data_IF_355897013371
#
_entry.id   IF_355897013371
#
_cell.length_a   1.000
_cell.length_b   1.000
_cell.length_c   1.000
_cell.angle_alpha   90.00
_cell.angle_beta   90.00
_cell.angle_gamma   90.00
#
_symmetry.space_group_name_H-M   'P 1'
#
loop_
_entity.id
_entity.type
_entity.pdbx_description
1 polymer ?
#
# COMPACT_ATOMS: atom_id res chain seq x y z
N UNK A 1 3.91 55.54 -35.26
CA UNK A 1 3.76 55.57 -33.21
C UNK A 1 5.26 55.11 -32.76
N UNK A 2 5.55 55.64 -31.51
CA UNK A 2 7.06 56.06 -31.27
C UNK A 2 7.33 54.21 -30.40
N UNK A 3 8.33 53.60 -30.80
CA UNK A 3 8.85 52.16 -30.09
C UNK A 3 9.53 53.05 -28.72
N UNK A 4 9.26 52.81 -27.90
CA UNK A 4 9.76 53.66 -25.93
C UNK A 4 10.57 52.46 -26.01
N UNK A 5 12.06 51.95 -25.63
CA UNK A 5 12.73 51.14 -24.76
C UNK A 5 12.83 51.85 -23.58
N UNK A 6 12.38 50.68 -22.90
CA UNK A 6 12.29 50.82 -21.28
C UNK A 6 12.56 49.95 -20.87
N UNK A 7 14.54 50.72 -21.24
CA UNK A 7 15.96 50.33 -19.45
C UNK A 7 15.16 50.43 -18.29
N UNK A 8 15.12 49.23 -17.22
CA UNK A 8 14.96 49.72 -16.33
C UNK A 8 15.38 48.59 -15.09
N UNK A 9 16.51 48.69 -14.98
CA UNK A 9 17.12 48.79 -13.43
C UNK A 9 16.96 46.92 -12.93
N UNK A 10 18.18 46.37 -13.50
CA UNK A 10 18.44 45.38 -12.36
C UNK A 10 19.40 45.42 -11.30
N UNK A 11 18.16 45.55 -10.01
CA UNK A 11 18.71 45.19 -8.95
C UNK A 11 17.61 44.60 -7.93
N UNK A 12 17.47 43.63 -7.66
CA UNK A 12 16.61 42.32 -7.29
C UNK A 12 18.13 41.26 -6.13
N UNK A 13 18.20 42.04 -4.95
CA UNK A 13 19.18 41.33 -3.93
C UNK A 13 19.70 39.66 -3.99
N UNK A 14 20.87 39.87 -4.17
CA UNK A 14 21.10 39.09 -2.92
C UNK A 14 20.82 38.44 -1.76
N UNK A 15 19.77 38.29 -1.45
CA UNK A 15 19.98 37.34 0.06
C UNK A 15 20.25 35.92 -0.21
N UNK A 16 21.45 35.87 0.33
CA UNK A 16 21.71 34.53 0.85
C UNK A 16 20.86 33.68 1.58
N UNK A 17 19.52 33.37 1.50
CA UNK A 17 18.98 31.77 1.75
C UNK A 17 20.31 31.15 1.80
N UNK A 18 20.87 31.25 2.88
CA UNK A 18 21.44 29.84 3.68
C UNK A 18 20.28 28.99 3.50
N UNK A 19 19.95 28.18 3.09
CA UNK A 19 18.95 26.75 2.80
C UNK A 19 20.04 25.87 3.37
N UNK A 20 20.18 26.12 4.67
CA UNK A 20 20.51 24.95 5.66
C UNK A 20 19.39 23.50 4.91
N UNK A 21 19.80 22.75 4.23
CA UNK A 21 18.58 21.90 4.15
C UNK A 21 19.22 20.70 5.38
N UNK A 22 17.42 21.40 6.17
CA UNK A 22 16.94 20.39 6.62
C UNK A 22 16.31 19.06 6.12
N UNK A 23 17.80 18.31 6.01
CA UNK A 23 17.66 17.23 6.14
C UNK A 23 16.69 16.16 7.20
N UNK A 24 15.56 16.38 7.32
CA UNK A 24 14.93 16.36 8.30
C UNK A 24 13.97 14.90 8.02
N UNK A 25 14.20 13.85 8.28
CA UNK A 25 14.56 12.21 8.16
C UNK A 25 12.75 12.51 7.77
N UNK A 26 12.16 12.62 6.58
CA UNK A 26 10.86 12.02 6.59
C UNK A 26 11.18 10.46 6.38
N UNK A 27 11.76 9.36 6.01
CA UNK A 27 11.77 8.13 6.73
C UNK A 27 11.91 7.87 7.85
N UNK A 28 12.90 8.61 8.49
CA UNK A 28 13.12 8.38 10.40
C UNK A 28 11.33 8.76 10.99
N UNK A 29 11.07 9.27 10.60
CA UNK A 29 9.47 10.18 11.00
C UNK A 29 8.23 8.23 10.62
N UNK A 30 8.83 8.74 9.53
CA UNK A 30 7.91 7.63 9.04
C UNK A 30 7.80 6.11 9.57
N UNK A 31 8.92 5.80 9.86
CA UNK A 31 9.63 4.35 10.73
C UNK A 31 9.34 4.38 12.39
N UNK A 32 9.57 5.21 12.54
CA UNK A 32 9.28 5.68 14.09
C UNK A 32 7.74 5.59 14.48
N UNK A 33 6.69 5.64 13.39
CA UNK A 33 5.56 5.15 13.85
C UNK A 33 4.88 3.82 13.71
N UNK A 34 5.79 2.89 13.14
CA UNK A 34 5.80 1.82 13.12
C UNK A 34 6.75 1.02 14.36
N UNK A 35 7.44 1.71 15.07
CA UNK A 35 7.95 1.02 15.94
C UNK A 35 7.86 1.20 17.01
N UNK A 36 6.63 2.04 17.69
CA UNK A 36 5.92 2.17 18.97
C UNK A 36 5.56 1.10 19.79
N UNK A 37 5.98 1.43 21.00
CA UNK A 37 4.92 0.30 21.92
C UNK A 37 3.77 0.58 22.27
N UNK A 38 3.07 1.08 22.15
CA UNK A 38 0.89 0.81 21.55
C UNK A 38 1.32 2.33 20.73
N UNK A 39 -0.20 2.06 20.18
CA UNK A 39 -0.93 2.44 19.16
C UNK A 39 -1.67 3.84 19.36
N UNK A 40 -1.68 4.79 18.85
CA UNK A 40 -2.69 6.16 19.08
C UNK A 40 -3.38 6.27 17.92
N UNK A 41 -4.34 6.76 18.62
CA UNK A 41 -6.05 6.95 17.63
C UNK A 41 -5.35 7.97 15.86
N UNK A 42 -4.30 8.12 16.02
CA UNK A 42 -3.37 9.52 15.08
C UNK A 42 -2.85 8.28 13.78
N UNK A 43 -2.70 6.99 14.87
CA UNK A 43 -1.61 6.03 13.84
C UNK A 43 -2.41 5.11 12.58
N UNK A 44 -3.88 5.51 12.92
CA UNK A 44 -5.39 4.79 12.69
C UNK A 44 -5.33 4.83 11.41
N UNK A 45 -5.18 6.41 10.78
CA UNK A 45 -5.58 6.67 9.53
C UNK A 45 -3.58 6.18 8.81
N UNK A 46 -3.19 6.07 9.01
CA UNK A 46 -1.48 5.43 8.00
C UNK A 46 -1.73 4.08 8.13
N UNK A 47 -2.09 3.53 9.27
CA UNK A 47 -2.47 2.46 9.21
C UNK A 47 -3.66 2.01 8.10
N UNK A 48 -4.74 2.44 7.90
CA UNK A 48 -6.12 2.16 6.84
C UNK A 48 -5.26 2.60 5.55
N UNK A 49 -4.57 3.78 5.48
CA UNK A 49 -4.06 4.03 3.99
C UNK A 49 -3.01 2.66 3.51
N UNK A 50 -2.23 2.32 4.31
CA UNK A 50 -1.24 1.34 4.17
C UNK A 50 -2.17 0.12 4.22
N UNK A 51 -2.89 -0.40 4.99
CA UNK A 51 -4.13 -1.69 4.32
C UNK A 51 -4.91 -1.14 3.09
N UNK A 52 -5.18 -0.08 2.75
CA UNK A 52 -5.85 0.01 1.86
C UNK A 52 -4.77 -0.23 0.43
N UNK A 53 -3.44 0.24 0.17
CA UNK A 53 -1.93 0.34 -0.19
C UNK A 53 -1.82 -1.61 -0.74
N UNK A 54 -2.23 -2.28 0.46
CA UNK A 54 -1.61 -3.81 0.44
C UNK A 54 -3.08 -4.24 -0.56
N UNK A 55 -4.14 -4.13 -0.32
CA UNK A 55 -5.53 -4.53 -0.81
C UNK A 55 -5.53 -3.97 -2.29
N UNK A 56 -4.93 -2.73 -2.99
CA UNK A 56 -4.09 -2.51 -4.17
C UNK A 56 -2.99 -3.27 -4.46
N UNK A 57 -2.31 -3.56 -4.07
CA UNK A 57 -1.25 -4.61 -4.38
C UNK A 57 -1.82 -5.80 -4.96
N UNK A 58 -2.49 -7.09 -4.15
CA UNK A 58 -3.03 -7.52 -4.70
C UNK A 58 -3.30 -7.60 -6.08
N UNK A 59 -4.52 -6.82 -6.49
CA UNK A 59 -4.50 -6.56 -7.68
C UNK A 59 -3.43 -6.03 -8.75
N UNK A 60 -2.79 -5.46 -8.58
CA UNK A 60 -1.52 -4.99 -8.85
C UNK A 60 -0.68 -6.51 -9.55
N UNK A 61 -0.49 -6.88 -8.63
CA UNK A 61 0.29 -8.16 -9.17
C UNK A 61 -0.41 -9.16 -9.47
N UNK A 62 -1.64 -9.54 -9.49
CA UNK A 62 -2.78 -10.47 -10.21
C UNK A 62 -2.65 -9.56 -12.14
N UNK A 63 -2.56 -8.22 -11.93
CA UNK A 63 -2.11 -7.54 -13.00
C UNK A 63 -0.65 -8.05 -13.92
N UNK A 64 0.15 -7.95 -13.39
CA UNK A 64 1.59 -8.46 -13.77
C UNK A 64 1.63 -9.90 -14.31
N UNK A 65 1.09 -10.86 -12.87
CA UNK A 65 0.81 -11.94 -13.63
C UNK A 65 0.40 -12.56 -14.72
N UNK A 66 -0.74 -11.71 -15.05
CA UNK A 66 -1.51 -12.15 -16.22
C UNK A 66 -0.41 -11.26 -17.67
N UNK A 67 -0.06 -10.40 -17.03
CA UNK A 67 0.79 -9.41 -18.69
C UNK A 67 1.95 -10.05 -18.56
N UNK A 68 2.38 -11.70 -17.72
CA UNK A 68 3.70 -12.26 -17.94
C UNK A 68 3.02 -13.78 -18.07
N UNK A 69 2.35 -14.00 -18.97
CA UNK A 69 2.24 -15.17 -19.06
C UNK A 69 3.09 -16.04 -19.61
N UNK A 70 3.91 -15.70 -20.72
CA UNK A 70 5.10 -16.41 -20.83
C UNK A 70 6.30 -15.99 -20.77
N UNK A 71 6.95 -15.16 -19.54
CA UNK A 71 7.38 -15.24 -18.39
C UNK A 71 7.43 -16.08 -17.10
N UNK A 72 7.93 -16.95 -17.02
CA UNK A 72 7.31 -18.23 -15.96
C UNK A 72 8.35 -17.53 -14.45
N UNK A 73 9.29 -16.75 -14.59
CA UNK A 73 10.33 -16.00 -13.38
C UNK A 73 9.30 -14.88 -13.10
N UNK A 74 8.58 -14.05 -13.57
CA UNK A 74 7.48 -13.00 -12.97
C UNK A 74 6.12 -13.44 -12.12
N UNK A 75 5.63 -14.40 -12.75
CA UNK A 75 4.82 -15.16 -11.91
C UNK A 75 5.19 -15.70 -10.86
N UNK A 76 6.25 -16.71 -10.86
CA UNK A 76 6.76 -17.10 -9.46
C UNK A 76 7.10 -16.12 -8.44
N UNK A 77 7.23 -14.99 -8.87
CA UNK A 77 7.78 -13.71 -8.30
C UNK A 77 6.35 -13.43 -7.59
N UNK A 78 5.41 -13.16 -8.12
CA UNK A 78 4.01 -12.68 -7.82
C UNK A 78 3.36 -13.31 -6.93
N UNK A 79 3.35 -15.00 -7.36
CA UNK A 79 3.20 -16.58 -6.56
C UNK A 79 3.70 -16.06 -5.33
N UNK A 80 4.88 -16.25 -5.04
CA UNK A 80 5.77 -15.68 -3.85
C UNK A 80 5.61 -14.76 -3.06
N UNK A 81 4.68 -13.57 -3.56
CA UNK A 81 4.63 -12.01 -2.87
C UNK A 81 3.25 -11.92 -2.43
N UNK A 82 2.63 -12.80 -2.91
CA UNK A 82 0.88 -11.88 -2.43
C UNK A 82 0.48 -12.81 -1.30
N UNK A 83 1.02 -14.46 -0.89
CA UNK A 83 1.26 -14.57 0.19
C UNK A 83 1.55 -13.22 1.46
N UNK A 84 2.64 -12.86 1.40
CA UNK A 84 3.19 -11.85 1.93
C UNK A 84 2.58 -10.82 2.40
N UNK A 85 0.81 -10.39 1.61
CA UNK A 85 -0.27 -9.78 1.65
C UNK A 85 -1.53 -9.96 2.86
N UNK A 86 -0.92 -11.18 3.28
CA UNK A 86 -2.17 -11.48 4.49
C UNK A 86 -1.26 -12.33 5.97
N UNK A 87 -2.23 -12.22 6.71
CA UNK A 87 -1.70 -12.64 8.13
C UNK A 87 -2.49 -13.76 8.13
N UNK A 88 -1.76 -15.26 8.40
CA UNK A 88 -2.68 -16.48 8.90
C UNK A 88 -2.36 -16.70 9.98
N UNK A 89 -3.30 -16.67 10.95
CA UNK A 89 -3.28 -17.33 12.23
C UNK A 89 -2.95 -18.65 12.50
N UNK A 90 -1.93 -18.62 14.08
CA UNK A 90 -1.68 -19.67 13.73
C UNK A 90 -2.96 -21.09 14.16
N UNK A 91 -3.16 -21.93 13.47
CA UNK A 91 -4.22 -22.83 12.98
C UNK A 91 -5.28 -22.36 11.87
N UNK A 92 -5.11 -21.39 11.75
CA UNK A 92 -5.62 -20.85 10.39
C UNK A 92 -5.64 -21.33 8.99
N UNK A 93 -6.05 -21.09 7.82
CA UNK A 93 -5.55 -21.35 6.71
C UNK A 93 -6.18 -20.08 5.63
N UNK A 94 -5.36 -19.84 4.76
CA UNK A 94 -5.97 -19.14 3.17
C UNK A 94 -5.05 -19.63 2.11
N UNK A 95 -6.32 -19.66 1.09
CA UNK A 95 -6.37 -20.33 0.42
C UNK A 95 -5.71 -19.40 -0.79
N UNK A 96 -4.57 -19.10 -0.77
CA UNK A 96 -3.81 -18.13 -1.47
C UNK A 96 -3.97 -18.80 -3.28
N UNK A 97 -4.39 -19.68 -3.42
CA UNK A 97 -4.31 -20.31 -5.50
C UNK A 97 -5.89 -19.73 -5.50
N UNK A 98 -6.69 -19.80 -4.67
CA UNK A 98 -8.23 -19.36 -4.42
C UNK A 98 -8.35 -17.79 -4.81
N UNK A 99 -7.82 -17.05 -4.07
CA UNK A 99 -7.39 -15.58 -3.62
C UNK A 99 -6.89 -15.14 -5.22
N UNK A 100 -5.74 -15.42 -5.58
CA UNK A 100 -5.15 -15.37 -6.91
C UNK A 100 -5.73 -15.79 -8.13
N UNK A 101 -6.99 -16.93 -7.72
CA UNK A 101 -7.71 -17.08 -9.27
C UNK A 101 -9.18 -16.03 -9.35
N UNK A 102 -9.72 -15.72 -7.83
CA UNK A 102 -10.22 -14.86 -7.96
C UNK A 102 -10.09 -13.27 -8.23
N UNK A 103 -8.91 -13.04 -7.62
CA UNK A 103 -8.39 -11.74 -7.57
C UNK A 103 -7.92 -11.28 -9.16
N UNK A 104 -7.20 -12.38 -10.52
CA UNK A 104 -7.27 -12.59 -11.53
C UNK A 104 -8.78 -12.29 -12.32
N UNK A 105 -9.55 -13.16 -12.09
CA UNK A 105 -11.03 -12.77 -12.44
C UNK A 105 -11.22 -11.49 -12.29
N UNK A 106 -11.03 -10.61 -10.93
CA UNK A 106 -11.88 -9.52 -11.42
C UNK A 106 -10.37 -8.69 -12.17
N UNK A 107 -9.73 -8.69 -11.73
CA UNK A 107 -8.56 -7.92 -12.79
C UNK A 107 -9.00 -8.10 -14.71
N UNK A 108 -9.09 -9.16 -14.96
CA UNK A 108 -9.34 -9.34 -16.29
C UNK A 108 -11.10 -8.32 -16.94
N UNK A 109 -11.82 -8.42 -15.86
CA UNK A 109 -13.08 -8.08 -16.09
C UNK A 109 -12.96 -6.16 -16.09
N UNK A 110 -12.04 -5.95 -15.29
CA UNK A 110 -11.59 -4.89 -15.21
C UNK A 110 -11.64 -3.94 -16.57
N UNK A 111 -10.96 -4.77 -17.54
CA UNK A 111 -10.20 -4.44 -18.79
C UNK A 111 -9.22 -3.33 -19.03
N UNK A 112 -8.55 -3.47 -18.02
CA UNK A 112 -7.02 -2.65 -18.09
C UNK A 112 -7.62 -1.58 -17.15
N UNK A 113 -8.45 -1.18 -16.16
CA UNK A 113 -8.41 -0.09 -15.49
C UNK A 113 -8.09 -0.55 -14.08
N UNK A 114 -7.76 0.18 -13.53
CA UNK A 114 -7.47 -0.35 -12.38
C UNK A 114 -9.05 -0.53 -11.33
N UNK A 115 -8.47 -1.84 -10.36
CA UNK A 115 -9.18 -2.28 -9.56
C UNK A 115 -10.19 -0.90 -8.31
N UNK A 116 -11.04 -0.65 -8.06
CA UNK A 116 -11.24 0.47 -7.09
C UNK A 116 -11.73 -0.31 -5.68
N UNK A 117 -11.42 0.44 -4.66
CA UNK A 117 -11.09 0.07 -3.41
C UNK A 117 -12.35 0.96 -2.02
N UNK A 118 -12.91 0.16 -1.83
CA UNK A 118 -13.77 1.13 -0.54
C UNK A 118 -12.96 0.33 1.08
N UNK A 119 -13.18 1.59 1.52
CA UNK A 119 -12.99 1.12 3.30
C UNK A 119 -14.20 1.37 3.96
N UNK A 120 -14.63 0.59 5.25
CA UNK A 120 -15.48 0.84 5.71
C UNK A 120 -15.04 0.24 7.28
N UNK A 121 -15.56 0.93 8.23
CA UNK A 121 -15.04 0.81 9.22
C UNK A 121 -15.65 -0.61 9.97
N UNK A 122 -15.07 -1.24 11.11
CA UNK A 122 -15.43 -2.92 11.39
C UNK A 122 -15.14 -3.06 12.90
N UNK A 123 -16.15 -3.53 13.24
CA UNK A 123 -15.20 -3.76 15.16
C UNK A 123 -14.23 -4.96 15.23
N UNK A 124 -13.78 -4.71 16.08
CA UNK A 124 -12.62 -5.88 16.53
C UNK A 124 -11.68 -5.66 14.88
N UNK A 125 -11.46 -4.80 14.22
CA UNK A 125 -10.30 -5.03 13.60
C UNK A 125 -10.71 -3.32 13.10
N UNK A 126 -9.14 -3.15 12.01
CA UNK A 126 -8.78 -1.75 11.82
C UNK A 126 -9.84 -1.15 10.72
N UNK A 127 -10.60 -2.09 9.73
CA UNK A 127 -11.69 -2.30 9.54
C UNK A 127 -11.81 -3.12 8.35
N UNK A 128 -12.54 -3.05 7.33
CA UNK A 128 -12.70 -4.01 6.41
C UNK A 128 -12.50 -2.69 5.17
N UNK A 129 -12.00 -3.61 3.78
CA UNK A 129 -11.36 -3.40 2.36
C UNK A 129 -12.76 -4.03 1.66
N UNK A 130 -13.04 -3.15 0.56
CA UNK A 130 -13.90 -3.99 -0.45
C UNK A 130 -13.57 -3.83 -2.34
N UNK A 131 -13.35 -4.13 -2.68
CA UNK A 131 -13.69 -3.80 -3.93
C UNK A 131 -15.20 -2.98 -4.66
N UNK A 132 -14.98 -2.33 -5.82
CA UNK A 132 -16.06 -1.46 -5.76
C UNK A 132 -16.46 -2.06 -7.39
N UNK A 133 -17.87 -2.35 -7.59
CA UNK A 133 -18.61 -1.99 -9.20
C UNK A 133 -17.39 -3.53 -10.04
N UNK A 134 -17.27 -4.35 -8.67
CA UNK A 134 -16.44 -5.80 -9.36
C UNK A 134 -17.37 -6.88 -8.93
N UNK A 135 -17.02 -7.82 -10.04
CA UNK A 135 -17.83 -9.27 -9.94
C UNK A 135 -16.55 -10.51 -9.95
N UNK A 136 -16.33 -11.23 -8.79
CA UNK A 136 -17.08 -10.96 -7.84
C UNK A 136 -16.13 -9.86 -6.80
N UNK A 137 -17.09 -9.66 -5.85
CA UNK A 137 -16.91 -8.63 -4.88
C UNK A 137 -16.10 -9.16 -3.60
N UNK A 138 -14.54 -8.57 -3.66
CA UNK A 138 -13.46 -9.41 -2.76
C UNK A 138 -13.58 -8.51 -1.25
N UNK A 139 -13.73 -8.96 -0.28
CA UNK A 139 -13.71 -8.36 0.81
C UNK A 139 -12.20 -8.71 1.54
N UNK A 140 -12.09 -8.20 2.67
CA UNK A 140 -11.07 -8.71 3.50
C UNK A 140 -10.94 -7.66 4.94
N UNK A 141 -10.54 -7.73 5.92
CA UNK A 141 -10.65 -7.12 7.12
C UNK A 141 -9.27 -6.73 7.16
N UNK A 142 -8.69 -5.71 7.38
CA UNK A 142 -7.61 -5.01 7.58
C UNK A 142 -7.29 -4.99 9.22
N UNK A 143 -6.14 -5.80 9.41
CA UNK A 143 -5.70 -6.27 10.66
C UNK A 143 -4.20 -5.13 11.45
N UNK A 144 -4.06 -5.38 12.33
CA UNK A 144 -2.47 -4.77 13.11
C UNK A 144 -1.59 -5.70 13.94
N UNK A 145 -0.66 -6.27 13.18
CA UNK A 145 0.09 -7.27 13.86
C UNK A 145 1.65 -6.76 14.15
N UNK A 146 1.81 -7.53 14.79
CA UNK A 146 3.49 -7.00 15.88
C UNK A 146 4.53 -7.61 14.98
N UNK A 147 5.15 -7.98 13.87
CA UNK A 147 6.39 -8.31 13.68
C UNK A 147 7.57 -8.04 14.17
N UNK A 148 8.21 -9.52 13.92
CA UNK A 148 9.74 -9.03 13.92
C UNK A 148 10.21 -8.54 12.75
N UNK A 149 11.23 -7.78 12.42
CA UNK A 149 11.66 -7.05 11.37
C UNK A 149 13.33 -6.94 11.30
N UNK A 150 13.79 -7.76 10.24
CA UNK A 150 14.98 -7.34 10.05
C UNK A 150 15.76 -5.85 9.64
N UNK A 151 16.82 -6.03 10.12
CA UNK A 151 17.73 -4.33 10.10
C UNK A 151 19.32 -4.84 10.34
N UNK A 152 19.81 -4.76 8.56
CA UNK A 152 20.65 -5.48 9.14
C UNK A 152 20.86 -7.17 10.11
N UNK A 153 21.72 -6.89 10.91
CA UNK A 153 22.00 -7.66 11.80
C UNK A 153 21.06 -7.57 13.37
N UNK A 154 19.81 -6.79 13.20
CA UNK A 154 19.79 -6.24 14.33
C UNK A 154 18.25 -7.08 14.24
N UNK A 155 16.82 -7.25 14.86
CA UNK A 155 16.01 -7.15 14.61
C UNK A 155 15.11 -6.71 15.26
N UNK A 156 13.50 -6.01 15.13
CA UNK A 156 12.90 -5.12 15.70
C UNK A 156 11.76 -5.64 15.23
N UNK A 157 10.78 -5.41 16.52
CA UNK A 157 8.85 -5.53 16.70
C UNK A 157 8.82 -4.30 16.10
N UNK A 158 7.77 -4.30 14.47
CA UNK A 158 7.02 -3.58 13.97
C UNK A 158 5.70 -3.44 13.81
N UNK A 159 4.68 -2.88 14.28
CA UNK A 159 3.23 -2.89 13.55
C UNK A 159 3.07 -2.65 12.44
N UNK A 160 2.93 -3.69 11.58
CA UNK A 160 2.35 -4.01 10.41
C UNK A 160 0.66 -3.96 10.01
N UNK A 161 0.29 -3.70 9.01
CA UNK A 161 -1.52 -3.96 8.54
C UNK A 161 -1.05 -4.76 7.27
N UNK A 162 -1.57 -6.33 7.25
CA UNK A 162 -2.05 -7.22 6.59
C UNK A 162 -3.55 -7.18 6.49
N UNK A 163 -3.87 -7.96 5.39
CA UNK A 163 -4.92 -8.86 4.99
C UNK A 163 -5.34 -10.05 5.57
N UNK A 164 -6.57 -9.66 6.38
CA UNK A 164 -7.71 -11.60 6.44
C UNK A 164 -8.58 -11.73 6.42
N UNK A 165 -9.01 -12.99 6.53
CA UNK A 165 -10.09 -13.33 6.59
C UNK A 165 -10.90 -12.79 4.83
N UNK A 166 -10.14 -13.41 3.73
CA UNK A 166 -10.67 -12.70 2.77
C UNK A 166 -11.52 -13.90 1.84
N UNK A 167 -12.92 -12.99 1.41
CA UNK A 167 -13.89 -13.35 0.98
C UNK A 167 -14.88 -12.78 0.15
N UNK A 168 -15.01 -13.52 -1.37
CA UNK A 168 -15.63 -13.28 -2.39
C UNK A 168 -17.01 -13.39 -2.23
N UNK A 169 -17.83 -12.74 -3.11
CA UNK A 169 -19.02 -12.95 -3.24
C UNK A 169 -19.66 -12.80 -4.48
N UNK A 170 -20.51 -13.37 -4.52
CA UNK A 170 -20.50 -13.25 -6.05
C UNK A 170 -21.61 -12.95 -6.54
#
# INVERSE_FOLDING_TARGET
MKAAKNIFSLAICLVTFSLGAQSDNSYGKMQNRFEKKSLEPADSAAFIEAGMQKAQTLFEYNTVYLQNSTNVSNQKYVEKKVPELFFVAEGDSVDIDLVMQKAQTIVQKQTGKPVELKFEPKEGVLGQVSTINTLPTFKADLIIVKVNKAFGKMSKQVWQVFLANPTFEE
#
